data_IF_541324637182
#
_entry.id   IF_541324637182
#
_cell.length_a   1.000
_cell.length_b   1.000
_cell.length_c   1.000
_cell.angle_alpha   90.00
_cell.angle_beta   90.00
_cell.angle_gamma   90.00
#
_symmetry.space_group_name_H-M   'P 1'
#
loop_
_entity.id
_entity.type
_entity.pdbx_description
1 polymer ?
#
# COMPACT_ATOMS: atom_id res chain seq x y z
N UNK A 1 3.38 -19.92 17.29
CA UNK A 1 1.89 -20.83 16.08
C UNK A 1 2.64 -22.64 16.51
N UNK A 2 4.24 -22.79 16.80
CA UNK A 2 4.62 -23.92 16.83
C UNK A 2 4.52 -24.66 15.15
N UNK A 3 4.36 -23.87 14.15
CA UNK A 3 4.33 -24.12 12.87
C UNK A 3 5.19 -23.88 11.73
N UNK A 4 5.68 -24.88 11.33
CA UNK A 4 7.10 -24.38 10.12
C UNK A 4 6.67 -23.44 9.34
N UNK A 5 7.81 -22.24 9.49
CA UNK A 5 6.91 -21.29 8.44
C UNK A 5 8.14 -21.02 7.15
N UNK A 6 7.97 -21.21 6.31
CA UNK A 6 8.15 -20.69 5.09
C UNK A 6 8.54 -19.76 4.31
N UNK A 7 9.44 -18.91 4.12
CA UNK A 7 9.62 -17.26 3.46
C UNK A 7 9.62 -17.75 1.86
N UNK A 8 8.73 -17.26 0.93
CA UNK A 8 8.44 -17.65 -0.28
C UNK A 8 8.66 -16.21 -1.00
N UNK A 9 9.87 -15.55 -1.66
CA UNK A 9 9.64 -14.43 -2.22
C UNK A 9 9.06 -14.31 -3.52
N UNK A 10 8.43 -13.23 -3.58
CA UNK A 10 7.75 -13.03 -5.02
C UNK A 10 8.19 -11.57 -6.07
N UNK A 11 8.32 -11.72 -6.90
CA UNK A 11 9.05 -10.72 -7.39
C UNK A 11 8.11 -8.92 -7.62
N UNK A 12 6.98 -9.18 -7.52
CA UNK A 12 6.30 -7.97 -7.80
C UNK A 12 4.76 -8.15 -7.08
N UNK A 13 3.44 -7.58 -7.37
CA UNK A 13 2.27 -6.90 -6.37
C UNK A 13 1.13 -8.42 -7.50
N UNK A 14 1.91 -8.64 -8.75
CA UNK A 14 0.73 -9.47 -9.42
C UNK A 14 1.29 -10.71 -8.57
N UNK A 15 2.61 -11.38 -9.34
CA UNK A 15 2.92 -12.53 -8.32
C UNK A 15 2.62 -12.90 -7.27
N UNK A 16 2.28 -11.86 -6.06
CA UNK A 16 1.82 -12.80 -4.99
C UNK A 16 0.06 -13.05 -5.17
N UNK A 17 -0.54 -12.22 -5.74
CA UNK A 17 -1.86 -12.37 -6.05
C UNK A 17 -1.78 -13.83 -6.53
N UNK A 18 -1.11 -13.97 -7.73
CA UNK A 18 -1.33 -15.19 -8.00
C UNK A 18 -0.77 -16.77 -7.70
N UNK A 19 0.35 -16.35 -6.42
CA UNK A 19 0.64 -17.03 -5.99
C UNK A 19 -0.62 -17.37 -4.37
N UNK A 20 -1.18 -16.53 -4.11
CA UNK A 20 -1.85 -16.79 -3.30
C UNK A 20 -3.20 -17.50 -3.79
N UNK A 21 -3.39 -17.33 -5.20
CA UNK A 21 -4.93 -17.98 -5.37
C UNK A 21 -4.48 -18.90 -5.99
N UNK A 22 -3.26 -19.94 -6.59
CA UNK A 22 -2.76 -20.36 -7.09
C UNK A 22 -2.31 -21.99 -6.24
N UNK A 23 -2.37 -21.62 -4.64
CA UNK A 23 -2.02 -22.23 -3.19
C UNK A 23 -0.57 -22.26 -3.11
N UNK A 24 0.01 -21.84 -3.66
CA UNK A 24 1.74 -21.26 -3.67
C UNK A 24 1.93 -21.14 -2.39
N UNK A 25 1.20 -19.60 -1.51
CA UNK A 25 1.32 -19.00 -0.70
C UNK A 25 0.15 -19.81 0.28
N UNK A 26 0.50 -19.72 1.40
CA UNK A 26 -0.68 -19.81 2.69
C UNK A 26 -1.30 -18.48 3.40
N UNK A 27 -0.17 -17.47 3.47
CA UNK A 27 -0.35 -16.37 4.13
C UNK A 27 0.47 -15.51 3.22
N UNK A 28 -0.11 -14.07 2.89
CA UNK A 28 0.40 -13.12 2.33
C UNK A 28 0.55 -11.41 3.05
N UNK A 29 1.27 -10.34 3.15
CA UNK A 29 1.14 -9.23 3.63
C UNK A 29 1.03 -8.91 2.24
N UNK A 30 -0.36 -7.77 2.18
CA UNK A 30 -0.76 -7.51 1.11
C UNK A 30 -1.22 -5.83 1.26
N UNK A 31 -1.22 -4.77 0.17
CA UNK A 31 -1.76 -3.96 -0.03
C UNK A 31 -3.00 -4.26 0.04
N UNK A 32 -3.66 -2.85 -0.02
CA UNK A 32 -5.64 -2.73 0.74
C UNK A 32 -6.02 -3.30 -1.28
N UNK A 33 -5.61 -2.38 -2.69
CA UNK A 33 -5.98 -3.11 -3.54
C UNK A 33 -5.04 -4.49 -4.12
N UNK A 34 -4.10 -5.01 -3.74
CA UNK A 34 -3.62 -6.15 -4.00
C UNK A 34 -4.44 -7.35 -3.32
N UNK A 35 -5.07 -6.98 -1.58
CA UNK A 35 -5.99 -7.86 -1.21
C UNK A 35 -6.97 -7.55 -2.40
N UNK A 36 -7.61 -6.52 -2.76
CA UNK A 36 -8.86 -7.11 -3.77
C UNK A 36 -9.11 -7.24 -5.05
N UNK A 37 -7.79 -7.24 -5.42
CA UNK A 37 -7.36 -8.40 -6.51
C UNK A 37 -7.35 -9.35 -6.33
N UNK A 38 -6.61 -9.99 -5.11
CA UNK A 38 -6.78 -11.72 -4.51
C UNK A 38 -8.08 -11.90 -4.10
N UNK A 39 -9.21 -11.40 -3.91
CA UNK A 39 -9.91 -11.88 -3.15
C UNK A 39 -11.15 -11.93 -4.67
N UNK A 40 -10.83 -11.24 -5.81
CA UNK A 40 -11.67 -11.55 -7.01
C UNK A 40 -11.10 -12.35 -7.74
N UNK A 41 -9.80 -12.44 -7.60
CA UNK A 41 -9.07 -13.92 -8.10
C UNK A 41 -9.26 -14.83 -7.76
N UNK A 42 -9.45 -15.10 -6.33
CA UNK A 42 -9.58 -16.48 -5.89
C UNK A 42 -11.06 -16.37 -5.39
N UNK A 43 -12.21 -15.89 -6.33
CA UNK A 43 -13.88 -15.74 -6.21
C UNK A 43 -14.51 -15.60 -4.85
N UNK A 44 -13.82 -14.52 -4.47
CA UNK A 44 -13.86 -14.29 -2.64
C UNK A 44 -13.04 -15.04 -1.56
N UNK A 45 -12.46 -16.18 -1.82
CA UNK A 45 -12.16 -17.07 -0.98
C UNK A 45 -11.27 -16.44 -0.32
N UNK A 46 -9.72 -15.41 -0.59
CA UNK A 46 -8.94 -14.77 0.34
C UNK A 46 -9.42 -13.98 1.54
N UNK A 47 -9.10 -14.45 2.90
CA UNK A 47 -9.67 -13.99 4.32
C UNK A 47 -8.14 -12.99 4.65
N UNK A 48 -8.27 -11.89 4.95
CA UNK A 48 -8.08 -10.98 5.71
C UNK A 48 -7.95 -10.95 7.10
N UNK A 49 -7.09 -11.23 7.81
CA UNK A 49 -7.47 -11.63 9.09
C UNK A 49 -6.62 -10.74 9.79
N UNK A 50 -5.36 -9.99 10.35
CA UNK A 50 -5.19 -9.05 10.43
C UNK A 50 -4.81 -7.83 9.95
N UNK A 51 -4.48 -6.69 10.51
CA UNK A 51 -3.73 -5.77 9.99
C UNK A 51 -3.05 -4.49 11.52
N UNK A 52 -2.58 -4.00 11.09
CA UNK A 52 -1.95 -3.21 11.84
C UNK A 52 -2.55 -1.89 11.89
N UNK A 53 -2.61 -1.39 13.18
CA UNK A 53 -3.88 -0.13 13.73
C UNK A 53 -3.50 0.61 12.65
N UNK A 54 -2.53 1.52 12.43
CA UNK A 54 -1.97 2.01 11.10
C UNK A 54 -2.76 2.04 10.00
N UNK A 55 -3.00 1.26 9.58
CA UNK A 55 -3.49 0.50 8.37
C UNK A 55 -5.28 0.73 7.71
N UNK A 56 -5.67 1.26 9.29
CA UNK A 56 -6.82 1.69 9.52
C UNK A 56 -7.77 2.81 9.03
N UNK A 57 -6.33 3.83 8.80
CA UNK A 57 -6.44 5.48 8.65
C UNK A 57 -4.91 5.96 7.60
N UNK A 58 -4.52 4.70 7.26
CA UNK A 58 -3.48 4.96 6.05
C UNK A 58 -3.46 6.08 4.72
N UNK A 59 -2.42 6.84 5.38
CA UNK A 59 -2.60 7.92 3.82
C UNK A 59 -1.39 7.71 2.63
N UNK A 60 -1.88 8.31 1.68
CA UNK A 60 -0.20 8.54 0.52
C UNK A 60 0.15 10.12 0.47
N UNK A 61 1.55 10.19 0.54
CA UNK A 61 1.90 12.18 0.24
C UNK A 61 2.60 12.08 -0.95
N UNK A 62 1.62 13.08 -1.80
CA UNK A 62 2.29 13.77 -2.60
C UNK A 62 3.30 14.52 -2.85
N UNK A 63 4.66 14.29 -3.08
CA UNK A 63 5.70 14.86 -3.18
C UNK A 63 6.20 15.98 -4.60
N UNK A 64 7.20 16.90 -4.66
CA UNK A 64 7.69 17.48 -5.44
C UNK A 64 8.85 18.26 -5.41
N UNK A 65 9.94 18.52 -6.26
CA UNK A 65 10.78 19.20 -6.40
C UNK A 65 10.86 20.67 -6.68
N UNK A 66 9.49 21.16 -7.46
CA UNK A 66 9.12 22.24 -8.12
C UNK A 66 8.43 22.59 -7.16
N UNK A 67 9.31 23.96 -6.53
CA UNK A 67 8.71 25.16 -5.65
C UNK A 67 7.56 25.89 -6.45
N UNK A 68 6.62 26.02 -7.39
CA UNK A 68 5.89 26.11 -7.98
C UNK A 68 4.19 25.37 -7.63
N UNK A 69 4.46 23.93 -7.41
CA UNK A 69 3.85 23.07 -7.36
C UNK A 69 3.37 23.20 -5.61
N UNK A 70 1.75 23.71 -5.27
CA UNK A 70 1.94 24.03 -3.94
C UNK A 70 0.65 23.12 -3.35
N UNK A 71 -0.22 22.54 -4.43
CA UNK A 71 -1.51 22.22 -4.62
C UNK A 71 -1.30 21.19 -6.03
N UNK A 72 -2.75 20.19 -5.63
CA UNK A 72 -3.27 19.34 -6.54
C UNK A 72 -3.20 19.52 -8.04
N UNK A 73 -3.94 21.25 -8.23
CA UNK A 73 -4.33 21.58 -8.73
C UNK A 73 -2.75 22.04 -10.22
N UNK A 74 -1.75 22.30 -9.62
CA UNK A 74 -0.87 22.51 -9.83
C UNK A 74 -0.03 21.36 -10.85
N UNK A 75 -0.79 20.60 -10.95
CA UNK A 75 -0.05 19.23 -11.39
C UNK A 75 -0.54 19.31 -13.18
N UNK A 76 -1.45 19.83 -13.24
CA UNK A 76 -1.84 19.72 -14.63
C UNK A 76 -0.99 20.37 -15.58
N UNK A 77 -0.13 19.74 -16.52
CA UNK A 77 0.55 19.87 -17.41
C UNK A 77 1.70 19.47 -17.31
N UNK A 78 2.01 18.48 -16.02
CA UNK A 78 3.02 18.44 -15.65
C UNK A 78 3.55 16.74 -15.52
N UNK A 79 4.53 16.29 -15.61
CA UNK A 79 4.86 14.59 -15.48
C UNK A 79 4.14 14.39 -13.86
N UNK A 80 4.31 13.33 -13.83
CA UNK A 80 3.88 12.59 -12.53
C UNK A 80 4.18 10.81 -12.60
N UNK A 81 4.65 10.90 -11.33
CA UNK A 81 5.43 9.48 -11.01
C UNK A 81 4.14 8.59 -9.91
N UNK A 82 3.53 7.85 -10.59
CA UNK A 82 2.71 6.71 -9.27
C UNK A 82 4.15 5.99 -8.75
N UNK A 83 3.71 4.61 -7.89
CA UNK A 83 4.66 3.47 -7.63
C UNK A 83 4.75 2.52 -8.71
N UNK A 84 3.89 1.20 -7.99
CA UNK A 84 3.43 0.23 -8.93
C UNK A 84 2.34 0.51 -9.04
N UNK A 85 1.91 -0.40 -10.37
CA UNK A 85 0.46 -0.50 -11.07
C UNK A 85 -0.42 -0.89 -9.60
N UNK A 86 0.08 -1.50 -9.25
CA UNK A 86 -0.96 -2.86 -8.04
C UNK A 86 -0.56 -2.19 -6.69
N UNK A 87 0.03 -1.17 -6.75
CA UNK A 87 -0.09 -0.41 -4.95
C UNK A 87 -1.45 0.21 -4.98
N UNK A 88 -1.95 0.29 -3.54
CA UNK A 88 -2.89 0.65 -3.16
C UNK A 88 -2.48 2.00 -2.53
N UNK A 89 -1.66 2.46 -1.78
CA UNK A 89 -0.81 3.95 -1.74
C UNK A 89 0.09 4.81 -2.70
N UNK A 90 0.61 4.18 -3.44
CA UNK A 90 1.36 4.65 -4.92
C UNK A 90 0.56 4.53 -6.29
N UNK A 91 -0.59 3.91 -6.04
CA UNK A 91 -1.09 4.42 -7.62
C UNK A 91 -2.84 4.30 -7.19
N UNK A 92 -3.21 3.08 -6.84
CA UNK A 92 -4.69 3.14 -6.97
C UNK A 92 -5.51 4.51 -6.05
N UNK A 93 -5.25 4.70 -4.87
CA UNK A 93 -5.68 5.32 -4.27
C UNK A 93 -5.60 6.88 -4.13
N UNK A 94 -4.37 7.75 -4.34
CA UNK A 94 -4.20 8.55 -5.12
C UNK A 94 -4.51 9.10 -6.30
N UNK A 95 -4.81 8.25 -7.39
CA UNK A 95 -5.56 8.49 -8.70
C UNK A 95 -6.80 8.70 -8.79
N UNK A 96 -7.71 7.61 -7.66
CA UNK A 96 -9.19 8.04 -7.20
C UNK A 96 -9.04 9.27 -6.16
N UNK A 97 -8.62 9.58 -5.62
CA UNK A 97 -8.27 11.00 -4.79
C UNK A 97 -8.38 12.38 -6.14
N UNK A 98 -7.38 12.03 -6.78
CA UNK A 98 -7.05 13.26 -8.07
C UNK A 98 -8.26 13.12 -8.82
N UNK A 99 -9.03 12.08 -8.82
CA UNK A 99 -10.15 12.22 -10.00
C UNK A 99 -11.35 13.14 -8.99
N UNK A 100 -11.50 12.35 -7.61
CA UNK A 100 -12.55 13.28 -6.71
C UNK A 100 -12.09 14.40 -7.11
N UNK A 101 -11.25 15.25 -7.01
CA UNK A 101 -10.57 16.67 -6.96
C UNK A 101 -10.69 17.05 -8.37
N UNK A 102 -11.33 16.51 -9.46
CA UNK A 102 -11.23 17.00 -10.56
C UNK A 102 -10.21 16.87 -12.02
N UNK A 103 -9.44 16.20 -11.21
CA UNK A 103 -8.23 15.73 -12.14
C UNK A 103 -8.01 14.41 -12.27
N UNK A 104 -8.19 14.17 -13.81
CA UNK A 104 -7.90 12.99 -14.55
C UNK A 104 -6.06 12.94 -14.87
N UNK A 105 -5.58 12.27 -14.70
CA UNK A 105 -4.13 12.06 -14.71
C UNK A 105 -3.38 11.63 -16.27
N UNK A 106 -4.77 10.83 -16.55
CA UNK A 106 -3.97 10.16 -18.25
C UNK A 106 -4.71 11.32 -19.13
N UNK A 107 -5.59 12.16 -18.42
CA UNK A 107 -5.66 13.51 -19.56
C UNK A 107 -5.53 15.07 -19.33
N UNK A 108 -5.16 15.06 -17.83
CA UNK A 108 -4.64 16.52 -17.13
C UNK A 108 -3.10 16.75 -16.70
N UNK A 109 -2.50 15.64 -17.14
CA UNK A 109 -1.12 15.69 -16.63
C UNK A 109 -0.03 15.30 -18.26
N UNK A 110 1.45 15.94 -18.00
CA UNK A 110 1.93 15.64 -19.74
C UNK A 110 2.34 13.79 -19.74
N UNK A 111 2.69 13.54 -18.55
CA UNK A 111 2.75 12.26 -18.50
C UNK A 111 2.70 11.62 -17.29
N UNK A 112 2.46 10.45 -17.32
CA UNK A 112 1.91 9.78 -16.22
C UNK A 112 3.41 8.56 -16.67
N UNK A 113 4.06 8.28 -15.27
CA UNK A 113 5.11 6.81 -15.06
C UNK A 113 4.91 6.23 -14.18
N UNK A 114 5.07 5.34 -14.55
CA UNK A 114 5.55 4.59 -12.75
C UNK A 114 6.59 4.30 -12.45
N UNK A 115 7.09 4.01 -10.95
CA UNK A 115 8.77 4.10 -10.83
C UNK A 115 8.53 2.59 -10.24
N UNK A 116 7.89 2.10 -10.17
CA UNK A 116 7.59 0.61 -9.52
C UNK A 116 8.02 0.57 -8.32
N UNK A 117 8.39 1.08 -6.91
CA UNK A 117 8.49 1.30 -5.63
C UNK A 117 8.67 2.76 -5.02
N UNK A 118 7.78 2.46 -4.03
CA UNK A 118 7.92 3.92 -3.20
C UNK A 118 9.28 4.39 -2.89
N UNK A 119 10.23 4.18 -2.90
CA UNK A 119 11.52 4.83 -2.71
C UNK A 119 12.41 5.45 -3.94
N UNK A 120 11.80 4.39 -5.19
CA UNK A 120 11.98 5.05 -6.28
C UNK A 120 11.39 5.94 -7.09
N UNK A 121 9.74 5.75 -6.26
CA UNK A 121 9.21 7.88 -6.56
C UNK A 121 10.05 8.90 -6.31
N UNK A 122 10.30 8.91 -4.96
CA UNK A 122 11.05 9.95 -4.41
C UNK A 122 12.85 9.87 -5.24
N UNK A 123 13.45 8.99 -5.62
CA UNK A 123 14.71 9.06 -6.56
C UNK A 123 14.25 9.95 -8.15
N UNK A 124 13.10 9.37 -8.70
CA UNK A 124 12.66 9.99 -9.65
C UNK A 124 12.12 11.34 -9.52
N UNK A 125 11.49 11.93 -8.95
CA UNK A 125 11.23 13.28 -8.39
C UNK A 125 12.83 13.78 -8.16
N UNK A 126 13.40 13.87 -7.04
CA UNK A 126 15.20 13.92 -6.90
C UNK A 126 15.88 14.25 -7.79
N UNK A 127 15.66 13.53 -8.68
CA UNK A 127 16.64 13.23 -10.36
C UNK A 127 15.72 13.95 -11.18
N UNK A 128 14.48 15.03 -11.12
CA UNK A 128 13.92 15.41 -12.03
C UNK A 128 13.35 14.73 -13.17
N UNK A 129 12.87 13.51 -13.13
CA UNK A 129 12.39 12.46 -13.79
C UNK A 129 11.21 12.77 -13.91
N UNK A 130 10.41 13.43 -13.15
CA UNK A 130 8.87 13.74 -12.75
C UNK A 130 9.14 14.58 -11.96
N UNK A 131 7.95 15.77 -12.45
CA UNK A 131 7.89 17.10 -11.69
C UNK A 131 7.04 16.64 -10.03
N UNK A 132 6.88 15.36 -10.08
CA UNK A 132 6.08 15.24 -8.60
C UNK A 132 5.63 13.78 -9.01
N UNK A 133 4.88 13.28 -7.91
CA UNK A 133 4.80 12.01 -7.69
C UNK A 133 4.57 11.73 -5.80
N UNK A 134 3.68 10.42 -5.97
CA UNK A 134 2.86 9.71 -4.82
C UNK A 134 3.24 8.61 -4.42
N UNK A 135 3.47 8.72 -3.30
CA UNK A 135 3.96 7.41 -2.14
C UNK A 135 3.32 7.11 -0.87
N UNK A 136 3.77 5.61 -0.18
CA UNK A 136 3.09 5.71 0.91
C UNK A 136 3.67 6.26 2.06
N UNK A 137 2.82 6.81 2.94
CA UNK A 137 3.25 7.82 4.34
C UNK A 137 4.44 7.08 4.65
N UNK A 138 4.58 6.20 5.29
CA UNK A 138 5.11 5.04 6.30
C UNK A 138 6.68 4.98 5.50
N UNK A 139 6.90 4.40 4.26
CA UNK A 139 7.88 5.11 3.11
C UNK A 139 8.70 6.10 3.22
N UNK A 140 7.88 7.08 3.12
CA UNK A 140 8.02 8.48 3.50
C UNK A 140 9.05 8.95 4.48
N UNK A 141 8.41 9.02 5.57
CA UNK A 141 8.49 8.99 6.93
C UNK A 141 9.91 8.18 7.48
N UNK A 142 9.87 7.31 7.18
CA UNK A 142 11.26 6.21 7.19
C UNK A 142 12.59 6.96 6.49
N UNK A 143 12.35 7.27 5.24
CA UNK A 143 13.43 7.83 4.02
C UNK A 143 13.70 9.24 5.12
N UNK A 144 12.54 10.03 5.74
CA UNK A 144 13.24 10.92 6.17
C UNK A 144 14.01 10.74 7.86
N UNK A 145 13.43 9.91 8.42
CA UNK A 145 14.08 9.67 9.90
C UNK A 145 15.67 8.87 9.58
N UNK A 146 15.67 8.43 8.29
CA UNK A 146 16.94 7.51 8.27
C UNK A 146 17.90 8.69 7.35
N UNK A 147 17.63 10.22 7.37
CA UNK A 147 18.29 10.94 6.50
C UNK A 147 18.10 10.56 4.71
N UNK A 148 17.75 9.71 4.57
CA UNK A 148 17.90 8.93 2.42
C UNK A 148 16.99 10.05 1.83
N UNK A 149 16.45 11.30 1.63
CA UNK A 149 16.21 12.32 1.25
C UNK A 149 16.33 13.75 2.12
N UNK A 150 16.37 13.97 0.56
CA UNK A 150 16.52 15.89 1.41
C UNK A 150 15.79 16.41 1.40
N UNK A 151 15.28 16.93 2.20
CA UNK A 151 14.10 17.31 2.42
C UNK A 151 13.66 19.02 2.09
N UNK A 152 15.17 19.65 1.66
CA UNK A 152 15.20 21.01 1.50
C UNK A 152 14.74 20.91 -0.03
N UNK A 153 15.44 19.86 -0.84
CA UNK A 153 14.95 19.53 -2.00
C UNK A 153 13.44 18.97 -2.46
N UNK A 154 13.18 18.22 -1.84
CA UNK A 154 11.79 17.28 -2.19
C UNK A 154 11.10 17.26 -0.75
N UNK A 155 10.11 17.91 -1.20
CA UNK A 155 8.83 18.33 -0.36
C UNK A 155 7.27 17.59 -0.51
N UNK A 156 6.71 17.09 1.00
CA UNK A 156 5.55 16.81 0.65
C UNK A 156 4.75 18.73 0.49
N UNK A 157 3.79 17.92 -0.67
CA UNK A 157 2.77 19.38 -0.65
C UNK A 157 0.85 18.99 -0.57
N UNK A 158 1.15 17.81 -0.40
CA UNK A 158 -0.28 16.93 -0.10
C UNK A 158 -0.63 15.95 0.66
N UNK A 159 -1.32 15.77 1.54
CA UNK A 159 -1.83 14.22 1.58
C UNK A 159 -2.95 13.82 1.59
N UNK A 160 -3.24 12.58 1.17
CA UNK A 160 -4.88 11.73 0.82
C UNK A 160 -5.65 12.35 2.11
N UNK A 161 -6.53 11.91 1.97
CA UNK A 161 -7.97 11.38 2.88
C UNK A 161 -7.49 10.30 3.73
N UNK A 162 -7.76 9.31 4.49
CA UNK A 162 -7.64 8.38 5.24
C UNK A 162 -8.20 7.03 4.30
N UNK A 163 -7.60 5.53 4.54
CA UNK A 163 -8.04 4.81 3.66
C UNK A 163 -7.70 3.62 4.48
N UNK A 164 -8.57 1.88 4.23
CA UNK A 164 -7.58 1.24 4.70
C UNK A 164 -6.50 0.24 3.79
N UNK A 165 -5.47 0.44 4.47
CA UNK A 165 -4.41 -0.53 3.03
C UNK A 165 -3.86 -2.09 3.28
N UNK A 166 -2.75 -2.19 4.22
CA UNK A 166 -2.13 -2.96 4.56
C UNK A 166 -2.63 -4.13 5.51
N UNK A 167 -2.61 -5.86 4.99
CA UNK A 167 -3.18 -6.94 5.76
C UNK A 167 -2.40 -7.94 5.71
N UNK A 168 -2.71 -8.74 6.62
CA UNK A 168 -2.24 -9.86 6.70
C UNK A 168 -3.53 -10.92 6.00
N UNK A 169 -3.38 -11.45 4.83
CA UNK A 169 -4.52 -12.57 4.35
C UNK A 169 -4.20 -14.24 3.67
N UNK A 170 -4.70 -14.59 4.43
CA UNK A 170 -5.16 -16.15 4.27
C UNK A 170 -5.84 -16.57 2.66
N UNK A 171 -5.69 -17.63 2.32
CA UNK A 171 -6.54 -18.44 0.99
C UNK A 171 -7.43 -19.44 2.21
N UNK A 172 -8.77 -19.07 2.07
CA UNK A 172 -10.19 -19.33 2.58
C UNK A 172 -9.90 -20.64 2.85
N UNK A 173 -9.73 -21.99 1.97
CA UNK A 173 -9.66 -23.21 2.03
C UNK A 173 -8.12 -23.54 3.02
N UNK A 174 -7.90 -23.22 3.89
CA UNK A 174 -7.22 -23.44 4.81
C UNK A 174 -7.91 -23.93 5.72
N UNK A 175 -7.56 -24.69 7.37
CA UNK A 175 -8.05 -25.35 8.12
C UNK A 175 -8.27 -24.20 8.97
N UNK A 176 -9.68 -23.93 9.38
CA UNK A 176 -9.84 -22.93 10.35
C UNK A 176 -9.38 -22.88 11.36
N UNK A 177 -9.10 -23.75 11.61
CA UNK A 177 -7.92 -24.31 12.85
C UNK A 177 -6.38 -23.17 12.97
N UNK A 178 -6.15 -23.88 11.60
CA UNK A 178 -4.88 -22.65 11.35
C UNK A 178 -5.07 -21.24 11.08
N UNK A 179 -6.06 -20.99 10.79
CA UNK A 179 -6.73 -19.53 10.48
C UNK A 179 -6.75 -18.71 11.62
N UNK A 180 -7.26 -19.17 13.00
CA UNK A 180 -7.46 -18.62 14.05
C UNK A 180 -6.15 -19.24 14.81
N UNK A 181 -5.53 -19.74 14.86
CA UNK A 181 -3.79 -19.57 15.52
C UNK A 181 -3.21 -18.87 14.79
N UNK A 182 -3.32 -18.16 13.78
CA UNK A 182 -2.41 -17.68 12.71
C UNK A 182 -3.00 -15.97 13.25
N UNK A 183 -4.13 -15.86 13.87
CA UNK A 183 -4.68 -14.72 13.69
C UNK A 183 -4.38 -14.38 15.12
N UNK A 184 -4.51 -15.26 15.92
CA UNK A 184 -4.25 -14.96 17.99
C UNK A 184 -2.92 -14.78 18.10
N UNK A 185 -2.14 -15.28 17.10
CA UNK A 185 -0.40 -15.39 17.11
C UNK A 185 -0.08 -13.45 16.62
N UNK A 186 -0.84 -12.83 16.09
CA UNK A 186 -0.60 -11.93 15.45
C UNK A 186 -1.31 -11.07 16.47
N UNK A 187 -2.67 -10.91 16.75
CA UNK A 187 -3.11 -9.92 18.17
C UNK A 187 -2.33 -10.13 19.39
N UNK A 188 -1.86 -11.59 19.98
CA UNK A 188 -0.91 -11.77 20.91
C UNK A 188 0.32 -11.13 21.52
N UNK A 189 0.72 -10.08 19.86
CA UNK A 189 2.07 -9.17 19.81
C UNK A 189 1.87 -8.59 20.82
N UNK A 190 3.01 -8.12 21.85
CA UNK A 190 2.99 -7.14 23.06
C UNK A 190 4.20 -6.46 22.74
N UNK A 191 4.01 -5.07 22.11
CA UNK A 191 4.96 -4.43 22.28
C UNK A 191 6.39 -3.97 23.78
N UNK A 192 5.36 -4.22 24.80
CA UNK A 192 6.24 -4.46 25.65
C UNK A 192 7.05 -5.49 26.25
N UNK A 193 6.85 -6.60 25.42
CA UNK A 193 7.98 -7.71 25.47
C UNK A 193 9.10 -7.44 24.45
N UNK A 194 10.55 -7.31 24.57
CA UNK A 194 11.41 -7.50 23.69
C UNK A 194 11.48 -8.23 22.21
N UNK A 195 11.25 -9.55 22.38
CA UNK A 195 10.66 -10.72 21.19
C UNK A 195 10.13 -9.95 20.17
N UNK A 196 8.74 -9.42 20.80
CA UNK A 196 7.41 -9.45 20.45
C UNK A 196 7.53 -7.55 19.31
N UNK A 197 8.51 -6.68 19.90
CA UNK A 197 8.61 -5.97 20.05
C UNK A 197 9.83 -5.66 18.69
N UNK A 198 10.88 -6.36 18.84
CA UNK A 198 11.31 -6.20 17.22
C UNK A 198 10.47 -6.73 16.03
N UNK A 199 9.46 -7.63 16.14
CA UNK A 199 9.13 -8.32 14.93
C UNK A 199 7.93 -6.63 14.86
N UNK A 200 7.01 -6.55 15.23
CA UNK A 200 6.41 -5.03 15.60
C UNK A 200 7.17 -4.02 14.52
N UNK A 201 8.25 -3.63 15.32
CA UNK A 201 9.12 -2.44 14.40
C UNK A 201 9.48 -2.94 13.38
N UNK A 202 10.21 -4.08 12.93
CA UNK A 202 10.41 -4.63 11.47
C UNK A 202 9.15 -3.91 10.46
N UNK A 203 7.47 -4.68 10.94
CA UNK A 203 6.36 -4.20 10.50
C UNK A 203 6.26 -3.16 10.68
N UNK A 204 6.61 -1.92 11.24
CA UNK A 204 6.01 -0.10 11.64
C UNK A 204 4.80 -0.62 12.57
N UNK A 205 4.51 -1.93 13.54
CA UNK A 205 3.37 -1.53 13.91
C UNK A 205 3.47 -1.22 15.43
N UNK A 206 2.28 -0.13 15.70
CA UNK A 206 2.36 -0.34 17.30
C UNK A 206 1.40 -1.17 17.72
N UNK A 207 0.34 -1.54 17.56
CA UNK A 207 -0.76 -2.79 17.55
C UNK A 207 -0.91 -3.67 16.32
N UNK A 208 -1.18 -5.09 16.05
CA UNK A 208 -2.12 -5.55 15.43
C UNK A 208 -3.71 -5.48 15.45
N UNK A 209 -4.13 -5.67 14.84
CA UNK A 209 -5.96 -5.24 15.29
C UNK A 209 -6.47 -6.43 13.85
N UNK A 210 -7.83 -7.29 14.66
CA UNK A 210 -8.20 -7.78 13.14
C UNK A 210 -9.08 -7.24 12.33
N UNK A 211 -9.13 -7.51 11.39
CA UNK A 211 -9.27 -6.80 10.27
C UNK A 211 -10.35 -8.03 8.89
N UNK A 212 -11.69 -7.18 8.50
CA UNK A 212 -12.62 -8.11 7.68
C UNK A 212 -12.36 -7.59 6.19
N UNK A 213 -13.43 -8.24 5.36
CA UNK A 213 -13.39 -8.42 3.65
C UNK A 213 -13.73 -6.56 3.57
N UNK A 214 -15.04 -6.67 4.49
CA UNK A 214 -15.59 -5.10 4.30
C UNK A 214 -15.00 -3.92 4.58
N UNK A 215 -14.04 -4.05 4.96
CA UNK A 215 -13.25 -2.69 5.40
C UNK A 215 -12.42 -2.48 4.08
N UNK A 216 -12.54 -2.95 3.14
CA UNK A 216 -12.13 -2.89 1.96
C UNK A 216 -12.44 -2.46 0.81
N UNK A 217 -14.25 -2.63 0.66
CA UNK A 217 -14.89 -2.30 0.13
C UNK A 217 -14.86 -0.75 -0.55
N UNK A 218 -14.62 0.17 -0.19
CA UNK A 218 -13.67 1.04 -0.74
C UNK A 218 -12.47 1.24 -1.47
N UNK A 219 -11.89 0.80 -1.33
CA UNK A 219 -10.97 -0.11 -2.00
C UNK A 219 -11.14 -0.58 -3.61
N UNK A 220 -12.34 -1.57 -3.42
CA UNK A 220 -12.39 -2.10 -4.26
C UNK A 220 -13.56 -1.02 -5.57
N UNK A 221 -14.47 -0.25 -4.98
CA UNK A 221 -14.92 0.82 -5.33
C UNK A 221 -14.30 1.82 -5.86
N UNK A 222 -13.15 1.95 -5.44
CA UNK A 222 -12.19 3.30 -6.14
C UNK A 222 -11.61 2.15 -7.29
N UNK A 223 -11.12 1.20 -7.45
CA UNK A 223 -10.96 0.43 -8.35
C UNK A 223 -11.40 0.21 -9.25
N UNK A 224 -12.68 -0.21 -9.23
CA UNK A 224 -13.80 0.45 -10.24
C UNK A 224 -14.15 1.03 -10.81
N UNK A 225 -13.98 2.39 -10.19
CA UNK A 225 -14.09 3.75 -10.39
C UNK A 225 -12.81 4.34 -11.61
N UNK A 226 -11.82 4.03 -10.97
CA UNK A 226 -10.80 4.28 -11.53
C UNK A 226 -10.59 3.37 -12.79
N UNK A 227 -11.36 2.64 -13.34
CA UNK A 227 -11.14 1.59 -14.48
C UNK A 227 -10.19 0.34 -14.21
N UNK A 228 -9.43 0.01 -13.04
CA UNK A 228 -8.29 -0.48 -12.35
C UNK A 228 -9.01 -2.40 -12.33
N UNK A 229 -9.76 -2.11 -12.29
CA UNK A 229 -10.99 -3.21 -11.78
C UNK A 229 -12.38 -3.59 -12.98
N UNK A 230 -12.68 -4.84 -13.57
CA UNK A 230 -13.25 -5.00 -14.39
C UNK A 230 -14.70 -5.40 -13.63
#
# INVERSE_FOLDING_TARGET
TGMKVVFTPVSDYAAVVESLATKKLDLAWLGGFTYVQAKIRTNGTAIPIVQRAEDAVFTSKFITADPAIKTLADLKGKTFAFGAPSSTSGSLMPRFFLQQDGLNPEKDFKTVAYSGAHDATVAFVAAGKADAGVLNTSVWDKLVESKKVDTSKVRVFATTPTYFDYNWTVRGDLDPAIIKKLKDAFLALDPSKPEHKAIMDLQRASKFVATESKNYDGIEAAGKSAGLLK
#
